data_IF_122098874519
#
_entry.id   IF_122098874519
#
_cell.length_a   1.000
_cell.length_b   1.000
_cell.length_c   1.000
_cell.angle_alpha   90.00
_cell.angle_beta   90.00
_cell.angle_gamma   90.00
#
_symmetry.space_group_name_H-M   'P 1'
#
loop_
_entity.id
_entity.type
_entity.pdbx_description
1 polymer ?
#
# COMPACT_ATOMS: atom_id res chain seq x y z
N UNK A 1 -59.49 2.42 29.51
CA UNK A 1 -60.13 2.75 27.79
C UNK A 1 -59.31 3.07 26.87
N UNK A 2 -59.12 2.33 26.12
CA UNK A 2 -58.14 2.97 24.80
C UNK A 2 -58.46 3.99 23.96
N UNK A 3 -58.03 5.10 23.50
CA UNK A 3 -57.93 5.85 22.32
C UNK A 3 -56.97 6.69 22.32
N UNK A 4 -56.34 6.82 21.43
CA UNK A 4 -56.10 6.33 19.51
C UNK A 4 -55.30 7.21 19.23
N UNK A 5 -54.23 6.46 18.77
CA UNK A 5 -53.11 6.77 17.57
C UNK A 5 -52.98 7.70 16.22
N UNK A 6 -53.69 8.48 16.15
CA UNK A 6 -53.97 8.94 14.66
C UNK A 6 -52.31 10.00 14.43
N UNK A 7 -51.38 9.75 13.80
CA UNK A 7 -50.58 10.39 13.30
C UNK A 7 -50.75 10.56 12.15
N UNK A 8 -51.06 11.77 11.37
CA UNK A 8 -51.43 11.96 9.97
C UNK A 8 -50.00 12.02 9.23
N UNK A 9 -49.80 11.61 8.26
CA UNK A 9 -48.83 11.72 7.16
C UNK A 9 -48.51 12.81 7.28
N UNK A 10 -47.20 13.65 6.67
CA UNK A 10 -46.78 14.60 5.98
C UNK A 10 -45.31 13.93 5.76
N UNK A 11 -45.05 13.82 4.63
CA UNK A 11 -44.01 13.59 3.97
C UNK A 11 -43.41 15.10 3.26
N UNK A 12 -42.20 15.02 3.63
CA UNK A 12 -41.77 16.02 2.98
C UNK A 12 -40.11 16.13 3.36
N UNK A 13 -39.47 15.22 2.39
CA UNK A 13 -37.87 15.07 1.63
C UNK A 13 -37.56 16.17 1.96
N UNK A 14 -36.30 15.56 2.99
CA UNK A 14 -34.79 16.01 3.31
C UNK A 14 -33.97 15.41 2.19
N UNK A 15 -33.75 16.20 0.81
CA UNK A 15 -32.71 15.57 0.10
C UNK A 15 -31.59 15.86 0.76
N UNK A 16 -30.92 15.06 0.96
CA UNK A 16 -29.55 15.03 1.47
C UNK A 16 -28.27 15.08 0.50
N UNK A 17 -27.99 16.26 -0.30
CA UNK A 17 -27.13 16.41 -0.67
C UNK A 17 -25.20 16.81 -0.23
N UNK A 18 -25.60 14.67 0.13
CA UNK A 18 -23.83 14.59 0.56
C UNK A 18 -22.90 14.65 -0.80
N UNK A 19 -22.03 15.58 -1.00
CA UNK A 19 -21.39 16.05 -2.05
C UNK A 19 -19.86 15.86 -1.55
N UNK A 20 -20.14 13.88 -1.95
CA UNK A 20 -18.52 13.41 -1.82
C UNK A 20 -17.86 13.48 -2.94
N UNK A 21 -17.27 14.63 -2.36
CA UNK A 21 -16.08 15.04 -3.21
C UNK A 21 -14.86 13.83 -2.96
N UNK A 22 -15.16 12.61 -3.73
CA UNK A 22 -14.13 11.81 -4.32
C UNK A 22 -12.62 12.56 -4.41
N UNK A 23 -11.61 12.45 -3.63
CA UNK A 23 -10.39 12.32 -3.98
C UNK A 23 -9.97 11.71 -5.26
N UNK A 24 -9.42 12.71 -5.95
CA UNK A 24 -8.82 11.95 -7.66
C UNK A 24 -7.83 11.72 -6.72
N UNK A 25 -7.27 10.45 -6.80
CA UNK A 25 -6.03 9.56 -6.62
C UNK A 25 -5.11 9.78 -8.01
N UNK A 26 -4.70 10.97 -7.86
CA UNK A 26 -3.46 10.93 -9.36
C UNK A 26 -2.33 9.95 -9.27
N UNK A 27 -2.93 8.79 -9.70
CA UNK A 27 -2.16 7.75 -10.24
C UNK A 27 -0.98 8.65 -11.04
N UNK A 28 0.24 9.03 -10.28
CA UNK A 28 1.16 9.28 -11.23
C UNK A 28 1.64 8.14 -12.06
N UNK A 29 2.78 8.62 -12.91
CA UNK A 29 3.40 7.33 -14.34
C UNK A 29 3.72 6.66 -13.05
N UNK A 30 3.36 5.40 -13.90
CA UNK A 30 3.37 3.77 -13.30
C UNK A 30 5.03 3.47 -13.17
N UNK A 31 5.29 2.99 -11.93
CA UNK A 31 6.64 2.66 -12.18
C UNK A 31 7.22 1.89 -13.29
N UNK A 32 8.00 1.99 -13.56
CA UNK A 32 8.75 1.48 -14.81
C UNK A 32 9.17 0.19 -14.55
N UNK A 33 7.68 -0.54 -14.93
CA UNK A 33 8.41 -2.35 -15.07
C UNK A 33 9.04 -2.95 -14.65
N UNK A 34 9.91 -3.60 -13.80
CA UNK A 34 10.90 -4.25 -13.63
C UNK A 34 12.26 -3.72 -13.85
N UNK A 35 12.63 -2.80 -13.28
CA UNK A 35 13.92 -2.24 -13.40
C UNK A 35 14.89 -3.84 -13.58
N UNK A 36 15.29 -3.80 -14.00
CA UNK A 36 16.69 -4.62 -14.26
C UNK A 36 18.12 -4.93 -13.14
N UNK A 37 17.89 -3.76 -13.13
CA UNK A 37 19.03 -4.00 -11.86
C UNK A 37 18.80 -4.02 -10.32
N UNK A 38 17.49 -3.83 -10.25
CA UNK A 38 16.82 -4.20 -8.67
C UNK A 38 17.17 -6.01 -8.98
N UNK A 39 17.38 -6.68 -7.57
CA UNK A 39 17.87 -8.14 -7.81
C UNK A 39 16.59 -9.10 -7.25
N UNK A 40 15.42 -9.38 -8.03
CA UNK A 40 14.10 -9.60 -7.46
C UNK A 40 14.32 -11.06 -6.94
N UNK A 41 15.27 -11.82 -7.57
CA UNK A 41 15.31 -13.41 -7.08
C UNK A 41 16.04 -13.09 -6.15
N UNK A 42 16.87 -12.68 -5.76
CA UNK A 42 17.95 -11.83 -4.81
C UNK A 42 17.21 -12.21 -3.57
N UNK A 43 16.43 -11.21 -3.23
CA UNK A 43 15.15 -10.42 -2.67
C UNK A 43 14.20 -11.60 -2.41
N UNK A 44 13.93 -11.80 -3.38
CA UNK A 44 12.68 -12.63 -3.35
C UNK A 44 13.32 -14.33 -2.37
N UNK A 45 14.79 -14.73 -2.72
CA UNK A 45 15.13 -15.47 -1.68
C UNK A 45 15.25 -15.00 -0.43
N UNK A 46 15.86 -14.16 0.02
CA UNK A 46 16.09 -13.58 1.47
C UNK A 46 14.67 -13.24 1.87
N UNK A 47 13.66 -13.39 1.49
CA UNK A 47 12.42 -13.30 1.87
C UNK A 47 11.54 -14.66 2.03
N UNK A 48 12.15 -15.69 1.60
CA UNK A 48 11.75 -16.78 1.42
C UNK A 48 10.55 -17.03 0.54
N UNK A 49 9.96 -16.28 -0.50
CA UNK A 49 9.55 -16.52 -1.58
C UNK A 49 9.70 -16.70 -2.80
N UNK A 50 8.17 -16.60 -3.68
CA UNK A 50 8.45 -16.95 -4.93
C UNK A 50 8.77 -15.31 -6.03
N UNK A 51 9.88 -15.15 -7.00
CA UNK A 51 10.27 -14.16 -7.11
C UNK A 51 9.00 -13.39 -7.97
N UNK A 52 7.99 -14.33 -8.79
CA UNK A 52 7.02 -13.56 -9.05
C UNK A 52 5.79 -13.12 -7.99
N UNK A 53 5.77 -13.48 -6.95
CA UNK A 53 5.15 -13.42 -5.99
C UNK A 53 4.97 -12.12 -5.23
N UNK A 54 6.49 -11.81 -5.35
CA UNK A 54 7.34 -10.57 -4.99
C UNK A 54 7.11 -9.35 -5.74
N UNK A 55 7.13 -9.66 -7.17
CA UNK A 55 6.68 -8.65 -8.13
C UNK A 55 5.89 -8.35 -8.42
N UNK A 56 4.52 -9.48 -8.33
CA UNK A 56 3.23 -8.99 -7.92
C UNK A 56 2.34 -7.93 -6.74
N UNK A 57 3.16 -8.33 -5.36
CA UNK A 57 2.92 -7.51 -4.50
C UNK A 57 3.54 -6.13 -4.40
N UNK A 58 4.93 -5.82 -5.39
CA UNK A 58 5.35 -4.94 -5.72
C UNK A 58 4.97 -3.97 -6.58
N UNK A 59 4.03 -4.31 -7.73
CA UNK A 59 3.55 -3.64 -8.55
C UNK A 59 2.11 -2.46 -7.76
N UNK A 60 1.52 -2.44 -6.86
CA UNK A 60 0.84 -1.36 -6.27
C UNK A 60 1.71 -0.65 -5.50
N UNK A 61 3.21 -0.71 -5.33
CA UNK A 61 3.85 0.05 -4.46
C UNK A 61 4.34 1.10 -5.70
N UNK A 62 4.76 2.52 -4.86
CA UNK A 62 5.35 3.80 -5.22
C UNK A 62 6.45 3.94 -4.56
N UNK A 63 7.64 3.13 -4.82
CA UNK A 63 8.94 3.61 -4.06
C UNK A 63 9.42 5.07 -4.81
N UNK A 64 10.91 5.58 -4.12
CA UNK A 64 11.24 6.51 -4.64
C UNK A 64 12.17 6.16 -5.76
N UNK A 65 12.12 7.60 -6.61
CA UNK A 65 13.26 7.88 -7.82
C UNK A 65 14.54 6.82 -7.33
N UNK A 66 14.74 6.62 -8.40
CA UNK A 66 16.15 5.77 -8.60
C UNK A 66 16.92 6.66 -7.97
N UNK A 67 17.84 6.00 -7.33
CA UNK A 67 18.91 7.08 -6.49
C UNK A 67 18.56 8.26 -5.36
N UNK A 68 17.55 8.09 -5.31
CA UNK A 68 16.37 8.99 -3.93
C UNK A 68 16.16 7.80 -2.88
N UNK A 69 16.08 8.70 -2.12
CA UNK A 69 15.52 8.38 -0.45
C UNK A 69 13.83 8.07 -0.40
N UNK A 70 13.39 7.43 -0.02
CA UNK A 70 11.68 7.75 0.09
C UNK A 70 11.81 8.71 1.24
N UNK A 71 10.74 9.59 1.55
CA UNK A 71 10.22 10.29 2.50
C UNK A 71 9.68 9.02 3.40
N UNK A 72 9.44 9.80 4.78
CA UNK A 72 8.92 8.47 6.17
C UNK A 72 7.54 7.83 5.46
N UNK A 73 6.80 9.36 5.15
CA UNK A 73 5.33 9.00 4.47
C UNK A 73 4.62 8.07 3.42
N UNK A 74 6.17 8.19 2.25
CA UNK A 74 5.94 7.14 1.43
C UNK A 74 6.10 5.96 1.93
N UNK A 75 7.68 5.90 2.35
CA UNK A 75 7.72 4.49 2.71
C UNK A 75 6.59 3.73 3.76
N UNK A 76 6.03 4.28 4.81
CA UNK A 76 4.92 3.54 5.51
C UNK A 76 3.77 3.34 4.44
N UNK A 77 3.30 4.34 3.63
CA UNK A 77 2.34 3.94 2.46
C UNK A 77 2.67 2.90 1.85
N UNK A 78 4.00 2.77 1.23
CA UNK A 78 4.35 1.38 0.45
C UNK A 78 4.08 0.10 1.50
N UNK A 79 4.52 0.38 2.31
CA UNK A 79 4.77 -0.85 3.28
C UNK A 79 3.10 -1.17 4.16
N UNK A 80 2.22 -0.65 3.56
CA UNK A 80 1.25 -0.81 4.40
C UNK A 80 0.16 -1.53 3.16
N UNK A 81 0.95 -1.51 1.81
CA UNK A 81 0.32 -2.19 0.84
C UNK A 81 1.12 -3.71 0.38
N UNK A 82 2.48 -3.27 0.70
CA UNK A 82 3.34 -4.75 0.28
C UNK A 82 3.48 -5.98 1.59
N UNK A 83 3.35 -5.26 2.68
CA UNK A 83 3.21 -6.31 3.73
C UNK A 83 2.64 -6.96 4.21
N UNK A 84 1.19 -6.71 4.00
CA UNK A 84 0.46 -7.80 3.76
C UNK A 84 0.14 -8.77 2.69
N UNK A 85 0.52 -8.64 1.50
CA UNK A 85 0.75 -9.27 0.38
C UNK A 85 2.02 -10.29 0.33
N UNK A 86 2.88 -9.83 0.73
CA UNK A 86 3.90 -10.65 1.40
C UNK A 86 3.76 -11.45 2.65
N UNK A 87 2.88 -11.33 3.44
CA UNK A 87 2.61 -12.08 4.28
C UNK A 87 1.42 -13.20 3.93
N UNK A 88 0.79 -12.90 3.10
CA UNK A 88 -0.25 -14.34 2.02
C UNK A 88 0.71 -15.28 1.97
N UNK A 89 2.32 -14.93 1.30
CA UNK A 89 3.01 -15.53 0.46
C UNK A 89 4.32 -16.55 1.28
N UNK A 90 4.09 -15.46 2.62
CA UNK A 90 5.27 -16.08 4.16
C UNK A 90 4.55 -15.03 5.02
N UNK A 91 3.87 -16.15 6.23
CA UNK A 91 3.17 -15.36 7.23
C UNK A 91 5.03 -14.78 8.19
N UNK A 92 5.72 -14.94 7.98
CA UNK A 92 6.58 -14.72 9.23
C UNK A 92 7.86 -13.68 8.72
N UNK A 93 7.13 -12.98 7.34
CA UNK A 93 7.86 -11.49 7.06
C UNK A 93 6.98 -10.71 8.07
N UNK A 94 8.56 -9.91 8.74
CA UNK A 94 8.18 -8.98 9.40
C UNK A 94 8.60 -7.48 8.50
N UNK A 95 8.01 -6.44 8.81
CA UNK A 95 8.49 -4.78 8.69
C UNK A 95 10.14 -4.90 9.10
N UNK A 96 10.76 -5.81 10.15
CA UNK A 96 12.29 -5.19 10.21
C UNK A 96 12.83 -6.34 9.16
N UNK A 97 12.24 -7.25 8.96
CA UNK A 97 12.93 -8.23 8.12
C UNK A 97 12.81 -7.50 6.25
N UNK A 98 11.32 -7.30 5.84
CA UNK A 98 11.81 -6.41 4.92
C UNK A 98 12.64 -5.10 4.65
N UNK A 99 12.82 -4.44 5.62
CA UNK A 99 13.47 -3.18 5.71
C UNK A 99 15.14 -3.68 5.59
N UNK A 100 15.39 -4.86 6.34
CA UNK A 100 16.58 -5.19 5.94
C UNK A 100 16.87 -5.78 5.15
N UNK A 101 16.24 -6.58 4.18
CA UNK A 101 16.15 -6.96 2.99
C UNK A 101 16.46 -5.74 1.62
N UNK A 102 15.14 -5.14 1.85
CA UNK A 102 15.60 -3.81 0.87
C UNK A 102 16.62 -2.84 0.90
N UNK A 103 17.00 -2.65 2.45
CA UNK A 103 18.45 -1.73 2.40
C UNK A 103 19.43 -2.81 2.09
N UNK A 104 19.63 -4.35 2.12
CA UNK A 104 20.48 -4.96 1.37
C UNK A 104 20.46 -4.38 -0.06
N UNK A 105 19.74 -4.26 -0.15
CA UNK A 105 19.82 -4.18 -2.12
C UNK A 105 19.55 -2.61 -2.46
N UNK A 106 19.46 -2.04 -1.81
CA UNK A 106 19.45 -0.48 -2.07
C UNK A 106 20.98 -0.44 -2.77
N UNK A 107 21.16 0.40 -4.01
CA UNK A 107 22.65 1.22 -4.70
C UNK A 107 23.54 1.90 -4.16
N UNK A 108 22.77 2.80 -3.20
CA UNK A 108 22.82 3.76 -2.24
C UNK A 108 23.67 3.30 -1.06
N UNK A 109 23.47 1.78 -0.54
CA UNK A 109 23.81 1.49 0.31
C UNK A 109 23.11 1.66 2.00
N UNK A 110 22.98 1.26 2.51
CA UNK A 110 22.09 1.47 3.84
C UNK A 110 22.82 3.02 4.45
N UNK A 111 21.81 3.71 4.43
CA UNK A 111 21.60 5.06 4.46
C UNK A 111 21.55 5.08 6.61
N UNK A 112 22.26 4.71 7.17
CA UNK A 112 22.33 4.74 8.48
C UNK A 112 21.18 6.00 9.17
N UNK A 113 20.49 5.30 10.02
CA UNK A 113 19.68 6.19 10.92
C UNK A 113 18.23 6.33 10.92
N UNK A 114 17.42 5.08 10.22
CA UNK A 114 15.86 4.97 10.27
C UNK A 114 15.76 3.70 11.59
#
# INVERSE_FOLDING_TARGET
MQKSINVKKLVATTFCVAALTAPAIAAGPGMLDNDPKRPVAAIAADLNIAADQFVACFNDVNPAPKGTNPTGAREKANKAILLPCLQEANADITNNMLDQVMDKYRPEGRVAGR
#
